data_IF_925110334715
#
_entry.id   IF_925110334715
#
_cell.length_a   1.000
_cell.length_b   1.000
_cell.length_c   1.000
_cell.angle_alpha   90.00
_cell.angle_beta   90.00
_cell.angle_gamma   90.00
#
_symmetry.space_group_name_H-M   'P 1'
#
loop_
_entity.id
_entity.type
_entity.pdbx_description
1 polymer ?
#
# COMPACT_ATOMS: atom_id res chain seq x y z
N UNK A 1 3.92 16.19 -1.89
CA UNK A 1 2.42 16.10 -2.52
C UNK A 1 2.38 17.01 -3.57
N UNK A 2 1.83 16.55 -4.43
CA UNK A 2 1.54 16.94 -5.68
C UNK A 2 -0.14 17.36 -6.12
N UNK A 3 -0.30 18.26 -6.35
CA UNK A 3 -2.33 18.99 -6.26
C UNK A 3 -1.93 19.52 -7.66
N UNK A 4 -3.52 18.80 -8.20
CA UNK A 4 -4.09 19.17 -9.37
C UNK A 4 -5.04 20.56 -9.58
N UNK A 5 -5.53 21.25 -10.62
CA UNK A 5 -6.00 22.30 -10.91
C UNK A 5 -7.77 22.21 -10.37
N UNK A 6 -8.39 22.57 -9.14
CA UNK A 6 -9.64 22.63 -9.04
C UNK A 6 -9.38 22.09 -7.64
N UNK A 7 -8.94 21.20 -6.88
CA UNK A 7 -8.77 20.44 -6.11
C UNK A 7 -8.87 21.37 -4.48
N UNK A 8 -9.53 20.87 -4.05
CA UNK A 8 -9.19 21.62 -2.37
C UNK A 8 -8.38 20.63 -1.59
N UNK A 9 -7.34 20.72 -0.85
CA UNK A 9 -6.51 19.60 0.06
C UNK A 9 -6.24 20.14 0.99
N UNK A 10 -6.31 19.29 2.06
CA UNK A 10 -5.07 19.62 3.25
C UNK A 10 -3.92 19.46 3.63
N UNK A 11 -2.95 20.40 3.79
CA UNK A 11 -1.42 19.90 3.91
C UNK A 11 -0.82 20.60 5.23
N UNK A 12 0.00 19.68 5.50
CA UNK A 12 0.14 19.76 6.67
C UNK A 12 1.63 20.76 6.57
N UNK A 13 2.09 21.59 7.96
CA UNK A 13 2.87 22.60 7.22
C UNK A 13 3.85 22.63 8.76
N UNK A 14 5.09 21.82 8.61
CA UNK A 14 6.17 21.29 9.47
C UNK A 14 7.37 22.15 9.44
N UNK A 15 7.66 22.89 8.00
CA UNK A 15 8.81 23.29 8.43
C UNK A 15 8.91 25.05 8.83
N UNK A 16 9.60 25.24 9.25
CA UNK A 16 9.64 26.58 9.23
C UNK A 16 9.85 27.80 8.37
N UNK A 17 10.21 27.52 7.17
CA UNK A 17 9.90 28.92 6.34
C UNK A 17 8.21 28.25 5.77
N UNK A 18 7.87 27.43 5.83
CA UNK A 18 6.72 27.22 5.27
C UNK A 18 5.85 27.99 6.45
N UNK A 19 5.73 27.12 7.65
CA UNK A 19 4.86 27.92 8.99
C UNK A 19 4.98 30.19 8.83
N UNK A 20 6.59 30.58 8.14
CA UNK A 20 6.59 31.90 8.09
C UNK A 20 5.98 32.55 6.60
N UNK A 21 5.58 31.76 5.58
CA UNK A 21 4.71 32.03 4.88
C UNK A 21 3.47 32.06 4.79
N UNK A 22 2.91 31.02 5.59
CA UNK A 22 1.25 30.51 6.32
C UNK A 22 1.35 32.34 7.40
N UNK A 23 1.83 32.62 8.23
CA UNK A 23 1.80 33.90 8.86
C UNK A 23 1.80 35.33 8.03
N UNK A 24 2.79 35.01 6.70
CA UNK A 24 2.50 36.38 6.11
C UNK A 24 1.39 36.30 5.70
N UNK A 25 0.80 35.66 4.73
CA UNK A 25 -0.42 35.40 4.31
C UNK A 25 -1.76 35.73 5.35
N UNK A 26 -1.62 35.06 6.55
CA UNK A 26 -2.63 35.29 6.97
C UNK A 26 -2.65 36.71 7.77
N UNK A 27 -1.52 37.98 7.71
CA UNK A 27 -1.06 39.05 7.53
C UNK A 27 -1.78 39.47 6.65
N UNK A 28 -1.86 39.12 5.73
CA UNK A 28 -2.60 39.93 4.41
C UNK A 28 -3.77 39.40 4.04
N UNK A 29 -4.12 38.99 4.55
CA UNK A 29 -5.43 39.01 4.28
C UNK A 29 -6.20 37.81 3.24
N UNK A 30 -7.37 38.12 2.90
CA UNK A 30 -7.98 36.58 1.76
C UNK A 30 -7.17 36.57 0.68
N UNK A 31 -7.01 37.79 -0.29
CA UNK A 31 -6.25 37.92 -1.38
C UNK A 31 -5.11 36.95 -1.63
N UNK A 32 -4.33 36.36 -0.88
CA UNK A 32 -3.01 36.29 -1.04
C UNK A 32 -2.94 34.81 -1.83
N UNK A 33 -2.34 34.75 -2.86
CA UNK A 33 -2.12 33.33 -3.67
C UNK A 33 -0.49 32.81 -3.13
N UNK A 34 -0.66 31.87 -3.03
CA UNK A 34 0.96 30.88 -2.88
C UNK A 34 1.33 30.48 -4.11
N UNK A 35 2.56 30.26 -4.24
CA UNK A 35 3.12 29.07 -5.43
C UNK A 35 3.46 27.52 -4.61
N UNK A 36 2.32 26.46 -5.35
CA UNK A 36 2.90 25.09 -4.38
C UNK A 36 3.91 24.04 -5.59
N UNK A 37 4.22 23.71 -4.96
CA UNK A 37 5.34 22.61 -6.02
C UNK A 37 5.69 21.56 -5.31
N UNK A 38 6.24 20.66 -5.78
CA UNK A 38 6.55 19.13 -5.44
C UNK A 38 8.32 19.29 -5.25
N UNK A 39 8.64 19.19 -4.08
CA UNK A 39 10.32 18.32 -4.02
C UNK A 39 10.40 17.24 -4.64
N UNK A 40 11.36 17.29 -5.45
CA UNK A 40 11.90 16.01 -6.48
C UNK A 40 12.53 15.23 -4.44
N UNK A 41 13.20 15.37 -4.55
CA UNK A 41 13.50 14.29 -2.99
C UNK A 41 13.54 14.88 -1.62
N UNK A 42 12.31 14.24 -1.07
CA UNK A 42 11.81 14.17 0.40
C UNK A 42 12.61 14.66 1.40
N UNK A 43 13.91 13.86 1.29
CA UNK A 43 14.74 14.11 2.33
C UNK A 43 15.63 15.36 2.77
N UNK A 44 15.54 16.30 1.70
CA UNK A 44 16.34 17.10 1.63
C UNK A 44 15.42 18.33 2.49
N UNK A 45 15.93 18.77 3.85
CA UNK A 45 15.42 19.12 4.73
C UNK A 45 15.39 21.09 4.59
N UNK A 46 16.11 21.66 3.66
CA UNK A 46 16.46 22.74 2.97
C UNK A 46 16.49 22.81 1.36
N UNK A 47 15.12 22.92 0.73
CA UNK A 47 15.63 22.56 -0.79
C UNK A 47 15.43 24.15 -1.30
N UNK A 48 15.97 24.35 -1.98
CA UNK A 48 16.61 25.37 -3.39
C UNK A 48 15.32 25.31 -4.53
N UNK A 49 15.76 26.18 -5.33
CA UNK A 49 14.74 25.97 -6.52
C UNK A 49 15.45 25.02 -7.53
N UNK A 50 16.50 24.30 -7.45
CA UNK A 50 16.99 23.28 -7.92
C UNK A 50 16.44 21.89 -7.44
N UNK A 51 15.89 21.71 -6.16
CA UNK A 51 15.43 21.02 -5.28
C UNK A 51 13.72 20.29 -5.64
N UNK A 52 13.02 21.54 -6.66
CA UNK A 52 11.75 21.28 -6.37
C UNK A 52 11.37 21.20 -8.20
N UNK A 53 10.67 20.68 -8.62
CA UNK A 53 10.01 20.48 -9.95
C UNK A 53 9.54 22.14 -10.05
N UNK A 54 9.78 22.27 -11.45
CA UNK A 54 9.55 23.84 -12.28
C UNK A 54 8.28 24.05 -12.13
N UNK A 55 7.44 23.02 -12.32
CA UNK A 55 6.09 22.89 -12.90
C UNK A 55 4.87 22.86 -11.29
N UNK A 56 4.09 23.67 -11.08
CA UNK A 56 3.77 23.53 -9.77
C UNK A 56 2.60 24.34 -9.93
N UNK A 57 1.21 24.82 -8.44
CA UNK A 57 0.50 24.79 -8.82
C UNK A 57 0.06 26.36 -8.12
N UNK A 58 -0.89 27.17 -8.43
CA UNK A 58 -1.10 28.67 -7.89
C UNK A 58 -2.05 28.36 -7.37
N UNK A 59 -2.46 28.45 -5.90
CA UNK A 59 -3.56 28.26 -4.57
C UNK A 59 -3.41 28.94 -3.59
N UNK A 60 -4.56 29.26 -3.25
CA UNK A 60 -5.36 30.13 -1.83
C UNK A 60 -5.48 29.21 -0.75
N UNK A 61 -5.11 29.77 0.15
CA UNK A 61 -4.99 29.41 1.44
C UNK A 61 -6.24 29.64 1.98
N UNK A 62 -7.07 28.61 2.18
CA UNK A 62 -8.72 29.06 2.58
C UNK A 62 -8.36 29.18 4.05
N UNK A 63 -8.18 28.20 5.03
CA UNK A 63 -8.11 28.46 6.51
C UNK A 63 -6.99 27.80 6.69
N UNK A 64 -6.45 28.00 7.99
CA UNK A 64 -5.27 27.35 8.88
C UNK A 64 -5.79 26.37 10.28
N UNK A 65 -5.67 25.45 10.41
CA UNK A 65 -5.93 25.08 11.06
C UNK A 65 -5.03 24.62 12.23
N UNK A 66 -4.97 25.34 13.54
CA UNK A 66 -4.25 24.79 14.78
C UNK A 66 -4.07 24.27 15.86
N UNK A 67 -3.74 23.03 16.01
CA UNK A 67 -4.45 22.22 17.24
C UNK A 67 -3.39 22.00 18.00
N UNK A 68 -3.72 22.12 19.78
CA UNK A 68 -2.74 22.20 20.20
C UNK A 68 -1.83 21.07 20.09
N UNK A 69 -0.17 21.15 20.36
CA UNK A 69 0.62 20.11 20.07
C UNK A 69 0.59 19.21 18.77
N UNK A 70 0.55 19.89 17.81
CA UNK A 70 -0.01 19.17 16.52
C UNK A 70 0.52 20.27 15.80
N UNK A 71 0.91 19.37 14.32
CA UNK A 71 1.54 20.54 13.22
C UNK A 71 0.94 21.24 12.53
N UNK A 72 -0.12 22.59 12.47
CA UNK A 72 0.02 23.02 11.58
C UNK A 72 -0.95 22.92 9.92
N UNK A 73 -2.13 22.46 10.01
CA UNK A 73 -2.38 22.36 9.02
C UNK A 73 -3.05 23.25 8.11
N UNK A 74 -3.51 23.73 6.55
CA UNK A 74 -3.40 24.45 5.81
C UNK A 74 -4.35 23.82 4.91
N UNK A 75 -5.46 24.20 4.75
CA UNK A 75 -6.27 23.98 4.06
C UNK A 75 -6.19 24.80 2.74
N UNK A 76 -5.89 24.65 1.27
CA UNK A 76 -5.56 25.10 0.18
C UNK A 76 -6.62 24.76 -0.93
N UNK A 77 -6.57 25.35 -1.72
CA UNK A 77 -7.21 25.45 -3.05
C UNK A 77 -6.69 25.33 -3.63
N UNK A 78 -6.41 24.97 -5.43
CA UNK A 78 -5.48 24.89 -6.26
C UNK A 78 -6.38 25.65 -7.14
N UNK A 79 -5.94 26.21 -8.05
CA UNK A 79 -6.47 26.88 -9.43
C UNK A 79 -6.07 26.24 -10.66
N UNK A 80 -4.82 27.24 -10.52
CA UNK A 80 -4.30 26.60 -12.01
C UNK A 80 -2.84 26.06 -12.29
N UNK A 81 -2.20 25.61 -13.48
CA UNK A 81 -0.43 25.02 -13.28
C UNK A 81 0.03 26.61 -13.84
N UNK A 82 1.42 26.59 -13.01
CA UNK A 82 2.34 27.58 -13.45
C UNK A 82 3.52 27.01 -13.25
N UNK A 83 4.25 27.36 -14.31
CA UNK A 83 5.85 27.67 -14.57
C UNK A 83 6.59 28.24 -13.39
N UNK A 84 7.71 28.14 -12.49
CA UNK A 84 8.43 28.64 -11.67
C UNK A 84 9.31 29.19 -12.00
N UNK A 85 9.93 30.04 -12.33
CA UNK A 85 11.65 30.59 -12.43
C UNK A 85 12.54 29.88 -11.19
N UNK A 86 13.54 29.99 -12.06
CA UNK A 86 14.73 28.90 -11.34
C UNK A 86 15.42 30.00 -10.43
N UNK A 87 15.40 31.32 -10.60
CA UNK A 87 15.79 31.99 -9.93
C UNK A 87 14.92 32.79 -8.87
N UNK A 88 15.32 32.75 -7.87
CA UNK A 88 14.42 32.95 -6.60
C UNK A 88 14.62 34.69 -6.67
N UNK A 89 13.71 35.50 -6.37
CA UNK A 89 13.80 37.11 -5.95
C UNK A 89 13.92 36.87 -4.16
N UNK A 90 14.41 36.22 -3.73
CA UNK A 90 13.95 36.19 -2.40
C UNK A 90 14.23 34.73 -1.65
N UNK A 91 15.11 34.73 -0.72
CA UNK A 91 15.08 33.20 -0.55
C UNK A 91 14.36 32.74 1.16
N UNK A 92 14.91 33.82 2.02
CA UNK A 92 14.74 34.29 3.37
C UNK A 92 13.51 35.29 3.68
N UNK A 93 12.63 35.13 4.40
CA UNK A 93 12.11 34.00 5.45
C UNK A 93 11.51 32.65 4.57
N UNK A 94 10.86 32.65 3.59
CA UNK A 94 10.37 31.67 2.33
C UNK A 94 11.18 32.23 1.03
N UNK A 95 11.43 30.97 0.02
CA UNK A 95 11.20 31.54 -1.21
C UNK A 95 10.68 32.02 -1.63
N UNK A 96 10.61 33.52 -2.63
CA UNK A 96 9.30 33.79 -3.42
C UNK A 96 10.97 33.62 -5.36
N UNK A 97 9.70 33.88 -5.97
CA UNK A 97 10.11 33.45 -7.64
C UNK A 97 9.15 34.15 -7.94
N UNK A 98 9.41 34.59 -9.64
CA UNK A 98 8.43 34.69 -10.15
C UNK A 98 8.07 33.70 -11.05
N UNK A 99 6.62 33.20 -11.20
CA UNK A 99 5.74 32.26 -11.97
C UNK A 99 4.99 32.97 -13.28
N UNK A 100 4.63 31.98 -13.75
CA UNK A 100 4.30 32.40 -15.19
C UNK A 100 2.98 30.97 -15.62
N UNK A 101 1.48 31.51 -15.30
CA UNK A 101 0.40 30.31 -15.61
C UNK A 101 0.90 29.76 -16.94
N UNK A 102 0.35 28.63 -16.43
CA UNK A 102 0.43 27.31 -17.42
C UNK A 102 -1.09 27.36 -18.26
N UNK A 103 -1.01 27.35 -19.66
CA UNK A 103 -2.57 27.14 -20.49
C UNK A 103 -2.58 25.59 -20.12
N UNK A 104 -4.13 25.07 -19.79
CA UNK A 104 -4.67 23.88 -20.03
C UNK A 104 -5.45 23.93 -21.29
N UNK A 105 -4.79 23.14 -21.87
CA UNK A 105 -5.69 22.84 -23.62
C UNK A 105 -6.88 21.12 -23.27
N UNK A 106 -8.31 21.80 -23.16
CA UNK A 106 -9.55 21.54 -22.90
C UNK A 106 -9.82 20.82 -24.38
N UNK A 107 -10.61 19.19 -23.68
CA UNK A 107 -11.67 18.83 -24.89
C UNK A 107 -12.37 19.47 -25.58
N UNK A 108 -12.89 19.67 -26.84
CA UNK A 108 -14.05 20.22 -27.27
C UNK A 108 -15.05 19.57 -26.55
N UNK A 109 -16.21 20.81 -26.73
CA UNK A 109 -17.64 19.60 -25.54
C UNK A 109 -18.11 18.65 -27.03
N UNK A 110 -18.46 17.46 -25.95
CA UNK A 110 -18.94 16.55 -27.19
C UNK A 110 -17.98 15.89 -27.87
N UNK A 111 -16.56 15.65 -27.59
CA UNK A 111 -15.49 14.95 -28.01
C UNK A 111 -15.64 13.50 -27.66
N UNK A 112 -16.11 12.74 -28.79
CA UNK A 112 -16.60 11.24 -28.49
C UNK A 112 -15.30 10.57 -28.18
N UNK A 113 -14.27 10.74 -28.34
CA UNK A 113 -12.23 10.12 -27.78
C UNK A 113 -12.42 10.58 -26.76
N UNK A 114 -13.24 11.89 -25.82
CA UNK A 114 -12.58 12.56 -24.90
C UNK A 114 -13.50 11.57 -23.57
N UNK A 115 -14.72 11.32 -24.73
CA UNK A 115 -15.81 10.83 -23.41
C UNK A 115 -15.64 9.14 -23.38
N UNK A 116 -14.97 8.78 -24.37
CA UNK A 116 -15.00 7.14 -24.36
C UNK A 116 -13.71 7.00 -23.63
N UNK A 117 -12.58 7.77 -23.09
CA UNK A 117 -11.41 7.45 -22.57
C UNK A 117 -11.69 8.20 -21.37
N UNK A 118 -12.50 9.18 -21.03
CA UNK A 118 -13.24 9.26 -19.81
C UNK A 118 -13.63 8.31 -18.83
N UNK A 119 -15.00 7.93 -19.61
CA UNK A 119 -15.75 6.58 -19.14
C UNK A 119 -14.61 5.81 -18.33
N UNK A 120 -13.98 5.16 -19.36
CA UNK A 120 -12.67 3.82 -19.71
C UNK A 120 -12.42 4.03 -18.34
N UNK A 121 -11.34 5.27 -18.03
CA UNK A 121 -10.52 6.05 -16.77
C UNK A 121 -11.86 5.65 -15.73
N UNK A 122 -13.02 6.18 -15.79
CA UNK A 122 -14.13 6.29 -14.51
C UNK A 122 -14.00 5.07 -13.96
N UNK A 123 -14.59 3.79 -15.04
CA UNK A 123 -14.58 2.51 -14.68
C UNK A 123 -13.47 1.92 -13.88
N UNK A 124 -11.88 2.32 -14.27
CA UNK A 124 -11.33 1.76 -13.98
C UNK A 124 -10.49 2.48 -12.51
N UNK A 125 -10.83 3.29 -12.39
CA UNK A 125 -10.98 3.80 -11.19
C UNK A 125 -11.69 3.60 -9.98
N UNK A 126 -12.88 3.18 -10.15
CA UNK A 126 -13.66 2.77 -9.18
C UNK A 126 -13.40 1.05 -9.05
N UNK A 127 -12.92 0.60 -10.52
CA UNK A 127 -12.28 -1.04 -9.70
C UNK A 127 -10.91 -0.37 -9.03
N UNK A 128 -10.05 0.13 -9.04
CA UNK A 128 -8.70 0.26 -7.91
C UNK A 128 -9.20 0.65 -6.82
N UNK A 129 -9.90 1.60 -6.35
CA UNK A 129 -10.62 1.58 -5.31
C UNK A 129 -11.29 -0.04 -4.28
N UNK A 130 -11.94 -0.01 -5.37
CA UNK A 130 -12.58 -1.20 -4.62
C UNK A 130 -11.86 -2.56 -4.18
N UNK A 131 -10.55 -2.59 -5.89
CA UNK A 131 -9.58 -3.62 -4.88
C UNK A 131 -8.73 -3.19 -3.92
N UNK A 132 -8.23 -1.95 -3.32
CA UNK A 132 -7.62 -1.57 -2.82
C UNK A 132 -8.10 -1.24 -1.51
N UNK A 133 -7.42 -2.53 -0.54
CA UNK A 133 -7.93 -2.17 0.87
C UNK A 133 -7.60 -0.88 1.53
N UNK A 134 -6.89 -0.24 1.18
CA UNK A 134 -6.28 0.81 1.72
C UNK A 134 -7.31 2.18 1.24
N UNK A 135 -8.21 1.61 0.46
CA UNK A 135 -8.96 3.04 -0.10
C UNK A 135 -10.19 2.77 0.63
N UNK A 136 -10.91 3.39 1.84
CA UNK A 136 -12.47 3.02 2.27
C UNK A 136 -13.31 2.93 1.35
N UNK A 137 -14.41 3.06 2.07
CA UNK A 137 -15.78 3.41 1.11
C UNK A 137 -16.08 4.52 1.43
N UNK A 138 -14.99 5.51 1.88
CA UNK A 138 -14.77 7.35 2.04
C UNK A 138 -14.38 7.49 0.32
N UNK A 139 -13.32 7.14 0.13
CA UNK A 139 -13.05 7.24 -0.95
C UNK A 139 -13.80 6.61 -2.37
N UNK A 140 -14.72 5.96 -2.24
CA UNK A 140 -15.45 5.86 -3.44
C UNK A 140 -16.59 6.39 -3.20
N UNK A 141 -17.14 7.06 -2.16
CA UNK A 141 -18.51 8.05 -2.25
C UNK A 141 -17.61 9.23 -2.51
N UNK A 142 -16.55 9.91 -2.13
CA UNK A 142 -16.68 10.96 -2.20
C UNK A 142 -15.80 11.58 -4.15
N UNK A 143 -15.50 10.06 -4.56
CA UNK A 143 -15.28 10.27 -6.32
C UNK A 143 -17.12 9.93 -7.26
N UNK A 144 -17.83 9.42 -6.56
CA UNK A 144 -19.28 8.63 -7.22
C UNK A 144 -19.54 10.12 -7.73
N UNK A 145 -19.94 11.39 -6.64
CA UNK A 145 -20.57 12.57 -6.50
C UNK A 145 -19.94 13.33 -7.62
N UNK A 146 -19.25 12.95 -8.16
CA UNK A 146 -18.02 13.97 -9.05
C UNK A 146 -18.48 13.72 -10.51
N UNK A 147 -19.16 15.25 -11.28
CA UNK A 147 -19.61 15.29 -12.63
C UNK A 147 -18.90 15.49 -14.02
N UNK A 148 -18.52 16.68 -13.25
CA UNK A 148 -17.21 17.25 -14.06
C UNK A 148 -16.14 16.47 -14.27
N UNK A 149 -15.95 15.88 -15.53
CA UNK A 149 -14.80 15.02 -15.97
C UNK A 149 -13.29 16.00 -15.87
N UNK A 150 -13.44 16.99 -15.96
CA UNK A 150 -12.02 17.44 -15.44
C UNK A 150 -11.38 17.30 -14.19
N UNK A 151 -12.67 17.97 -13.11
CA UNK A 151 -12.35 18.12 -12.18
C UNK A 151 -12.68 16.63 -11.85
N UNK A 152 -12.80 15.59 -12.22
CA UNK A 152 -13.02 14.22 -11.58
C UNK A 152 -11.47 13.76 -11.83
N UNK A 153 -10.87 13.91 -12.84
CA UNK A 153 -9.45 13.36 -12.99
C UNK A 153 -8.51 14.05 -12.43
N UNK A 154 -8.28 15.43 -12.07
CA UNK A 154 -7.55 16.08 -11.12
C UNK A 154 -7.70 15.62 -9.92
N UNK A 155 -8.62 15.36 -9.34
CA UNK A 155 -9.14 14.55 -8.36
C UNK A 155 -8.59 13.52 -8.02
N UNK A 156 -8.44 12.73 -9.12
CA UNK A 156 -7.79 11.14 -8.50
C UNK A 156 -6.76 11.20 -9.07
N UNK A 157 -5.97 12.16 -9.68
CA UNK A 157 -4.42 12.33 -9.98
C UNK A 157 -3.74 12.74 -8.67
N UNK A 158 -4.65 13.55 -7.74
CA UNK A 158 -4.72 13.87 -6.56
C UNK A 158 -4.73 13.10 -5.49
N UNK A 159 -5.73 12.31 -5.39
CA UNK A 159 -5.64 11.82 -4.00
C UNK A 159 -5.51 10.60 -4.33
N UNK A 160 -5.05 9.59 -5.34
CA UNK A 160 -4.67 8.58 -5.51
C UNK A 160 -3.20 7.76 -5.36
N UNK A 161 -2.87 7.07 -4.79
CA UNK A 161 -1.53 7.13 -3.84
C UNK A 161 -0.69 6.42 -4.71
N UNK A 162 -0.26 6.96 -6.56
CA UNK A 162 0.66 7.24 -7.22
C UNK A 162 2.23 7.85 -6.35
N UNK A 163 3.27 7.51 -7.39
CA UNK A 163 4.82 7.83 -7.16
C UNK A 163 4.32 9.65 -7.39
N UNK A 164 5.17 10.51 -6.94
CA UNK A 164 5.41 11.86 -6.90
C UNK A 164 5.78 11.94 -8.12
N UNK A 165 6.93 11.17 -8.50
CA UNK A 165 7.34 12.09 -9.58
C UNK A 165 6.73 11.92 -11.10
N UNK A 166 5.87 10.68 -11.01
CA UNK A 166 4.69 10.46 -12.14
C UNK A 166 4.08 11.52 -11.77
N UNK A 167 3.03 11.51 -10.86
CA UNK A 167 2.11 13.03 -10.61
C UNK A 167 2.85 14.04 -11.04
N UNK A 168 4.21 14.41 -10.60
CA UNK A 168 5.06 15.60 -11.12
C UNK A 168 5.01 15.56 -12.69
N UNK A 169 5.28 14.71 -13.45
CA UNK A 169 5.14 15.06 -14.93
C UNK A 169 3.44 14.87 -15.61
N UNK A 170 2.64 14.29 -14.61
CA UNK A 170 1.44 14.30 -15.24
C UNK A 170 0.66 15.51 -15.07
N UNK A 171 1.43 16.67 -13.94
CA UNK A 171 1.27 18.12 -13.95
C UNK A 171 1.32 19.00 -15.03
N UNK A 172 2.67 18.38 -15.37
CA UNK A 172 3.53 19.12 -16.45
C UNK A 172 2.61 18.99 -17.72
N UNK A 173 2.14 18.19 -18.34
CA UNK A 173 1.63 17.67 -19.13
C UNK A 173 0.09 18.36 -19.21
N UNK A 174 0.11 19.63 -20.28
CA UNK A 174 -1.26 21.22 -20.35
C UNK A 174 -2.35 20.17 -21.24
N UNK A 175 -2.00 19.26 -22.02
CA UNK A 175 -3.25 19.01 -22.69
C UNK A 175 -4.58 17.40 -21.59
N UNK A 176 -5.49 17.54 -21.70
CA UNK A 176 -6.34 17.29 -20.84
C UNK A 176 -6.58 15.56 -21.36
N UNK A 177 -6.72 15.42 -22.92
CA UNK A 177 -6.38 14.11 -23.53
C UNK A 177 -5.46 13.41 -23.26
N UNK A 178 -4.13 13.90 -23.34
CA UNK A 178 -2.64 12.72 -22.96
C UNK A 178 -2.45 13.11 -21.32
N UNK A 179 -3.36 13.76 -20.96
CA UNK A 179 -3.05 13.72 -19.35
C UNK A 179 -3.85 12.49 -18.77
N UNK A 180 -5.13 12.41 -19.48
CA UNK A 180 -6.08 11.60 -19.02
C UNK A 180 -6.02 10.20 -19.57
N UNK A 181 -5.04 10.05 -20.96
CA UNK A 181 -4.41 8.76 -21.19
C UNK A 181 -3.24 8.11 -20.36
N UNK A 182 -2.49 9.21 -19.75
CA UNK A 182 -1.09 8.66 -19.19
C UNK A 182 -1.29 8.59 -17.94
N UNK A 183 -2.57 8.90 -17.01
CA UNK A 183 -3.40 8.60 -15.93
C UNK A 183 -3.85 7.45 -15.80
N UNK A 184 -4.48 6.87 -16.63
CA UNK A 184 -4.94 6.27 -17.34
C UNK A 184 -4.12 4.84 -17.29
N UNK A 185 -2.89 5.10 -17.95
CA UNK A 185 -1.99 4.03 -18.22
C UNK A 185 -1.75 3.79 -16.68
N UNK A 186 -1.01 4.63 -15.94
CA UNK A 186 -0.27 4.62 -14.49
C UNK A 186 -1.77 3.65 -13.73
N UNK A 187 -2.82 3.95 -13.78
CA UNK A 187 -4.08 3.16 -13.08
C UNK A 187 -4.32 1.96 -13.30
N UNK A 188 -3.99 1.45 -14.34
CA UNK A 188 -3.97 0.47 -15.35
C UNK A 188 -2.77 -0.91 -15.08
N UNK A 189 -1.46 -0.09 -14.76
CA UNK A 189 -0.58 -0.89 -14.02
C UNK A 189 -0.59 -0.82 -12.62
N UNK A 190 -1.08 -0.41 -11.84
CA UNK A 190 -1.36 -0.08 -10.74
C UNK A 190 -2.59 -1.43 -10.51
N UNK A 191 -3.72 -1.48 -11.21
CA UNK A 191 -4.64 -2.28 -11.09
C UNK A 191 -4.32 -3.99 -11.15
N UNK A 192 -3.17 -4.06 -12.48
CA UNK A 192 -2.94 -5.03 -12.82
C UNK A 192 -1.82 -6.10 -11.40
N UNK A 193 -1.14 -5.31 -10.80
CA UNK A 193 -0.42 -5.30 -9.21
C UNK A 193 -1.47 -5.70 -7.96
N UNK A 194 -1.90 -4.98 -8.25
CA UNK A 194 -3.30 -5.27 -6.80
C UNK A 194 -3.56 -6.83 -7.58
N UNK A 195 -4.48 -7.32 -8.40
CA UNK A 195 -4.96 -8.19 -9.16
C UNK A 195 -3.95 -9.21 -9.07
N UNK A 196 -2.89 -9.15 -9.55
CA UNK A 196 -1.09 -9.98 -9.34
C UNK A 196 -1.40 -10.23 -7.12
N UNK A 197 -1.31 -9.22 -6.76
CA UNK A 197 -1.08 -9.52 -5.13
C UNK A 197 -2.54 -10.34 -4.60
N UNK A 198 -3.71 -10.24 -5.12
CA UNK A 198 -4.51 -11.00 -4.47
C UNK A 198 -4.58 -12.12 -4.98
N UNK A 199 -4.27 -12.62 -6.15
CA UNK A 199 -4.27 -13.97 -6.37
C UNK A 199 -3.05 -14.42 -5.68
N UNK A 200 -1.93 -13.74 -5.43
CA UNK A 200 -0.64 -14.59 -4.52
C UNK A 200 -1.37 -14.54 -2.91
N UNK A 201 -2.35 -13.73 -2.10
CA UNK A 201 -2.58 -13.81 -0.97
C UNK A 201 -3.81 -15.00 -1.01
N UNK A 202 -4.46 -15.31 -2.06
CA UNK A 202 -5.45 -16.33 -1.91
C UNK A 202 -4.70 -17.65 -2.19
N UNK A 203 -3.68 -17.31 -3.35
CA UNK A 203 -2.66 -18.98 -2.85
C UNK A 203 -2.14 -19.44 -1.71
N UNK A 204 -1.15 -18.19 -1.42
CA UNK A 204 -0.94 -18.75 0.08
C UNK A 204 -1.82 -19.19 1.14
N UNK A 205 -2.91 -18.68 1.38
CA UNK A 205 -3.96 -18.26 2.08
C UNK A 205 -4.39 -19.89 2.01
N UNK A 206 -4.94 -20.15 1.27
CA UNK A 206 -5.17 -21.79 0.41
C UNK A 206 -4.06 -23.01 1.04
N UNK A 207 -2.97 -22.70 0.93
CA UNK A 207 -1.82 -23.82 1.20
C UNK A 207 -1.80 -23.79 2.64
N UNK A 208 -1.60 -22.78 3.69
CA UNK A 208 -1.42 -22.30 4.94
C UNK A 208 -3.01 -23.20 5.19
N UNK A 209 -4.21 -22.70 5.31
CA UNK A 209 -4.82 -23.92 5.31
C UNK A 209 -4.93 -25.34 5.41
N UNK A 210 -4.60 -25.89 4.25
CA UNK A 210 -4.26 -27.03 3.59
C UNK A 210 -3.15 -27.72 4.83
N UNK A 211 -1.98 -26.96 4.96
CA UNK A 211 -0.87 -27.18 6.11
C UNK A 211 -1.89 -27.36 7.32
N UNK A 212 -2.12 -26.69 7.53
CA UNK A 212 -3.10 -26.41 9.14
C UNK A 212 -4.01 -27.43 8.73
N UNK A 213 -5.01 -28.23 8.45
CA UNK A 213 -5.61 -29.52 8.16
C UNK A 213 -4.84 -30.61 8.00
N UNK A 214 -3.62 -30.56 7.35
CA UNK A 214 -2.84 -31.69 7.47
C UNK A 214 -2.37 -32.16 8.35
N UNK A 215 -2.07 -31.01 9.29
CA UNK A 215 -1.11 -31.23 10.49
C UNK A 215 -2.58 -31.18 12.02
N UNK A 216 -3.44 -31.09 11.80
CA UNK A 216 -4.64 -31.71 12.79
C UNK A 216 -4.85 -33.03 12.43
N UNK A 217 -5.13 -33.45 11.32
CA UNK A 217 -5.30 -34.75 10.73
C UNK A 217 -4.06 -35.83 11.42
N UNK A 218 -2.57 -35.57 11.38
CA UNK A 218 -1.01 -36.00 11.05
C UNK A 218 -1.82 -35.75 13.26
N UNK A 219 -2.23 -35.03 14.07
CA UNK A 219 -2.28 -35.53 15.49
C UNK A 219 -3.49 -35.90 16.11
N UNK A 220 -4.08 -35.73 15.19
CA UNK A 220 -5.36 -36.74 15.35
C UNK A 220 -5.00 -38.37 15.26
N UNK A 221 -4.58 -38.73 13.91
CA UNK A 221 -3.88 -39.85 13.95
C UNK A 221 -3.14 -40.53 15.07
N UNK A 222 -1.81 -39.00 15.34
CA UNK A 222 -1.12 -39.84 16.37
C UNK A 222 -1.77 -40.06 17.86
N UNK A 223 -2.81 -38.98 17.74
CA UNK A 223 -3.57 -39.52 19.29
C UNK A 223 -4.33 -40.93 19.59
N UNK A 224 -5.07 -41.48 18.17
CA UNK A 224 -5.63 -42.37 18.28
C UNK A 224 -4.68 -43.74 18.15
N UNK A 225 -3.58 -43.62 17.77
CA UNK A 225 -2.30 -44.40 17.49
C UNK A 225 -1.64 -44.70 19.37
N UNK A 226 -2.02 -43.73 19.82
CA UNK A 226 -1.32 -43.77 21.21
C UNK A 226 -2.62 -44.55 22.08
N UNK A 227 -3.96 -44.26 21.67
CA UNK A 227 -5.15 -44.60 21.96
C UNK A 227 -5.00 -46.03 22.07
N UNK A 228 -4.90 -46.59 20.85
CA UNK A 228 -5.30 -47.51 20.64
C UNK A 228 -3.77 -48.90 21.16
N UNK A 229 -2.22 -47.79 21.33
CA UNK A 229 -1.50 -48.99 21.90
C UNK A 229 -1.29 -48.59 23.34
N UNK A 230 -2.22 -47.97 23.91
CA UNK A 230 -2.65 -47.91 25.17
C UNK A 230 -3.62 -49.06 25.77
N UNK A 231 -4.49 -49.72 24.50
CA UNK A 231 -5.63 -50.94 24.78
C UNK A 231 -4.73 -52.16 24.59
N UNK A 232 -3.69 -52.42 24.15
CA UNK A 232 -2.95 -53.44 23.63
C UNK A 232 -1.75 -53.19 23.92
N UNK A 233 -1.35 -53.64 25.03
CA UNK A 233 -0.12 -53.68 26.16
C UNK A 233 1.08 -53.47 25.15
N UNK A 234 2.19 -52.33 25.73
CA UNK A 234 3.62 -52.10 25.47
C UNK A 234 4.11 -53.67 25.45
N UNK A 235 3.97 -54.21 24.52
CA UNK A 235 4.69 -55.79 24.19
C UNK A 235 6.30 -55.50 24.63
N UNK A 236 6.63 -53.90 23.92
CA UNK A 236 8.41 -54.03 23.95
C UNK A 236 8.66 -53.96 26.10
N UNK A 237 7.80 -52.95 26.87
CA UNK A 237 7.82 -52.98 27.75
C UNK A 237 7.79 -54.21 28.95
N UNK A 238 6.57 -55.09 28.55
CA UNK A 238 6.30 -55.94 29.33
C UNK A 238 7.53 -57.46 28.94
N UNK A 239 8.28 -57.51 27.69
CA UNK A 239 9.00 -58.10 27.87
C UNK A 239 10.48 -57.71 28.46
N UNK A 240 10.86 -56.01 28.50
CA UNK A 240 11.97 -55.51 29.00
C UNK A 240 11.51 -55.93 30.52
N UNK A 241 10.53 -55.89 31.48
CA UNK A 241 10.15 -56.11 32.59
C UNK A 241 10.72 -57.74 32.89
N UNK A 242 9.84 -58.06 31.80
CA UNK A 242 10.17 -60.35 31.91
C UNK A 242 11.68 -60.41 31.97
N UNK A 243 12.49 -59.63 30.95
CA UNK A 243 13.83 -59.57 30.95
C UNK A 243 14.92 -58.91 32.63
N UNK A 244 14.16 -58.49 33.02
CA UNK A 244 15.07 -57.97 34.63
C UNK A 244 14.67 -58.85 35.59
N UNK A 245 13.99 -59.92 35.20
CA UNK A 245 13.83 -61.17 36.27
C UNK A 245 14.77 -62.36 35.98
N UNK A 246 15.41 -62.28 34.68
CA UNK A 246 16.42 -63.74 34.11
C UNK A 246 17.64 -63.00 34.20
N UNK A 247 18.86 -63.79 34.71
CA UNK A 247 19.99 -63.24 34.45
C UNK A 247 20.86 -63.68 32.89
N UNK A 248 20.59 -62.69 32.65
CA UNK A 248 20.80 -63.43 30.78
C UNK A 248 22.60 -62.98 30.85
N UNK A 249 23.43 -63.75 29.62
CA UNK A 249 24.77 -63.27 29.79
C UNK A 249 24.64 -61.86 28.56
N UNK A 250 25.31 -61.26 28.93
CA UNK A 250 26.08 -59.92 28.30
C UNK A 250 25.57 -59.42 27.12
N UNK A 251 26.12 -61.15 26.13
CA UNK A 251 26.37 -60.83 24.94
C UNK A 251 24.69 -61.00 24.39
N UNK A 252 24.13 -61.86 25.12
CA UNK A 252 22.62 -62.12 25.08
C UNK A 252 21.69 -60.64 25.28
N UNK A 253 22.32 -59.83 26.32
CA UNK A 253 21.13 -58.53 26.82
C UNK A 253 21.45 -57.55 25.13
N UNK A 254 22.55 -57.69 24.84
CA UNK A 254 22.63 -56.38 23.72
C UNK A 254 21.80 -57.08 22.20
N UNK A 255 21.69 -58.08 21.88
CA UNK A 255 20.72 -59.13 21.08
C UNK A 255 19.50 -59.05 21.43
N UNK A 256 19.11 -58.83 22.86
CA UNK A 256 17.59 -58.32 23.32
C UNK A 256 17.10 -57.02 22.86
N UNK A 257 17.84 -56.54 23.46
CA UNK A 257 17.53 -54.98 23.60
C UNK A 257 17.94 -53.98 22.00
N UNK A 258 18.55 -54.77 21.48
CA UNK A 258 18.18 -54.49 19.61
C UNK A 258 17.14 -54.89 19.29
N UNK A 259 16.39 -56.44 19.43
CA UNK A 259 15.49 -56.66 19.08
C UNK A 259 14.09 -56.23 19.88
N UNK A 260 14.36 -55.84 20.78
CA UNK A 260 12.77 -54.71 21.42
C UNK A 260 13.29 -53.55 21.44
N UNK A 261 14.23 -52.79 20.68
CA UNK A 261 14.18 -51.40 20.22
C UNK A 261 13.62 -51.40 18.73
N UNK A 262 13.20 -52.97 17.96
CA UNK A 262 13.51 -52.48 16.70
C UNK A 262 11.78 -52.76 16.85
N UNK A 263 11.62 -53.86 17.72
CA UNK A 263 9.88 -53.85 17.94
C UNK A 263 9.26 -52.74 18.68
N UNK A 264 9.78 -51.81 19.67
CA UNK A 264 9.03 -50.40 20.06
C UNK A 264 8.73 -49.63 18.96
N UNK A 265 9.74 -50.06 17.90
CA UNK A 265 9.61 -48.77 15.93
C UNK A 265 8.70 -49.44 14.95
N UNK A 266 8.05 -50.75 15.53
CA UNK A 266 7.39 -51.82 14.42
C UNK A 266 6.25 -51.20 14.68
N UNK A 267 5.03 -50.93 13.46
CA UNK A 267 3.80 -50.90 13.70
C UNK A 267 2.81 -52.52 13.96
N UNK A 268 2.37 -52.46 15.05
CA UNK A 268 1.88 -53.46 15.61
C UNK A 268 0.89 -54.44 14.25
N UNK A 269 0.48 -53.52 13.06
CA UNK A 269 -0.68 -53.96 12.54
C UNK A 269 0.22 -54.60 11.10
N UNK A 270 1.36 -54.80 10.98
CA UNK A 270 2.26 -55.54 10.28
C UNK A 270 2.85 -57.30 10.49
N UNK A 271 2.21 -58.04 9.85
CA UNK A 271 2.28 -59.28 10.24
C UNK A 271 3.92 -59.53 11.02
N UNK A 272 4.83 -59.03 10.85
CA UNK A 272 6.49 -59.62 10.94
C UNK A 272 6.26 -59.55 12.38
N UNK A 273 5.06 -58.10 13.29
CA UNK A 273 4.76 -57.66 14.74
C UNK A 273 4.99 -59.27 15.16
N UNK A 274 3.82 -60.46 14.70
CA UNK A 274 3.67 -61.01 15.64
C UNK A 274 4.00 -61.97 15.80
N UNK A 275 5.39 -62.46 14.96
CA UNK A 275 6.30 -63.66 14.70
C UNK A 275 7.46 -63.34 15.86
#
# INVERSE_FOLDING_TARGET
LVIFPGVVTSVMVGRESSLELIRYIEKRGDDAFIAVSCQVDAAIDHPTMADIFPTGILAKVLRVVEMPNQTPTAIIQAFGRISLSPEPTRINPFIRTHVTPLEDVFPEDNDKEFQALFDTFKEATFKYIKLNERLGMEAFMAIKNISNPIFFINFVATNLPFDTEEKALLLEEGDMMRRTFALLHILQRELQFLELKQTISERTNKELEQQQKEFYLQQQIKNFQKELGNAEGNDAEEFRRKALDIDLPQNVKNIFEKEVTKLDRMNPSVPDYSV
#
